data_IF_746573435396
#
_entry.id   IF_746573435396
#
_cell.length_a   1.000
_cell.length_b   1.000
_cell.length_c   1.000
_cell.angle_alpha   90.00
_cell.angle_beta   90.00
_cell.angle_gamma   90.00
#
_symmetry.space_group_name_H-M   'P 1'
#
loop_
_entity.id
_entity.type
_entity.pdbx_description
1 polymer ?
#
# COMPACT_ATOMS: atom_id res chain seq x y z
N UNK A 1 -29.88 -11.42 13.75
CA UNK A 1 -29.09 -10.98 12.80
C UNK A 1 -28.05 -10.22 13.12
N UNK A 2 -26.51 -10.92 12.62
CA UNK A 2 -25.42 -10.72 13.44
C UNK A 2 -25.08 -9.29 12.14
N UNK A 3 -24.86 -8.70 12.29
CA UNK A 3 -24.12 -7.57 11.33
C UNK A 3 -22.28 -7.83 11.01
N UNK A 4 -22.43 -8.69 9.99
CA UNK A 4 -20.69 -9.08 9.57
C UNK A 4 -20.26 -7.54 9.30
N UNK A 5 -19.58 -7.34 10.23
CA UNK A 5 -18.52 -5.66 10.03
C UNK A 5 -17.67 -5.81 8.84
N UNK A 6 -18.04 -5.16 7.52
CA UNK A 6 -17.03 -5.27 6.19
C UNK A 6 -15.79 -5.24 6.78
N UNK A 7 -15.17 -6.20 6.26
CA UNK A 7 -13.42 -6.52 6.11
C UNK A 7 -13.32 -5.15 5.66
N UNK A 8 -13.03 -4.11 5.84
CA UNK A 8 -12.05 -3.00 5.17
C UNK A 8 -10.52 -3.72 4.54
N UNK A 9 -10.57 -4.27 2.94
CA UNK A 9 -9.56 -4.35 2.70
C UNK A 9 -8.16 -3.75 3.14
N UNK A 10 -7.14 -4.02 3.52
CA UNK A 10 -5.93 -3.05 3.81
C UNK A 10 -5.42 -2.31 2.73
N UNK A 11 -5.10 -0.82 2.57
CA UNK A 11 -4.84 -0.14 1.48
C UNK A 11 -3.45 -0.46 1.08
N UNK A 12 -2.84 -0.94 2.00
CA UNK A 12 -1.21 -1.34 0.97
C UNK A 12 -1.11 -2.31 0.39
N UNK A 13 -0.94 -2.56 -0.85
CA UNK A 13 -0.47 -3.38 -1.50
C UNK A 13 -0.06 -4.58 -1.34
N UNK A 14 0.96 -4.95 0.34
CA UNK A 14 1.40 -6.25 0.90
C UNK A 14 0.64 -6.73 1.48
N UNK A 15 -0.55 -5.82 2.36
CA UNK A 15 -1.55 -6.05 3.08
C UNK A 15 -2.81 -7.24 2.02
N UNK A 16 -2.84 -6.21 1.05
CA UNK A 16 -3.46 -7.08 0.20
C UNK A 16 -3.23 -8.42 -0.50
N UNK A 17 -2.26 -8.45 -0.82
CA UNK A 17 -1.28 -9.74 -0.93
C UNK A 17 -1.01 -10.83 0.36
N UNK A 18 -1.02 -10.27 0.75
CA UNK A 18 -0.99 -11.21 2.18
C UNK A 18 -2.28 -11.92 2.69
N UNK A 19 -3.25 -11.13 2.49
CA UNK A 19 -4.95 -11.09 2.55
C UNK A 19 -5.29 -12.20 1.73
N UNK A 20 -5.24 -12.14 0.35
CA UNK A 20 -5.34 -12.93 -0.81
C UNK A 20 -4.90 -13.96 -0.74
N UNK A 21 -3.22 -14.38 -0.25
CA UNK A 21 -2.30 -15.41 -0.19
C UNK A 21 -3.21 -16.17 1.13
N UNK A 22 -3.84 -15.90 2.46
CA UNK A 22 -3.55 -16.45 3.41
C UNK A 22 -5.23 -16.68 3.12
N UNK A 23 -6.20 -16.21 2.47
CA UNK A 23 -7.36 -16.74 1.84
C UNK A 23 -7.31 -18.11 0.69
N UNK A 24 -6.81 -17.67 -0.21
CA UNK A 24 -6.49 -18.99 -1.16
C UNK A 24 -5.63 -19.81 0.00
N UNK A 25 -5.12 -19.77 0.84
CA UNK A 25 -4.19 -21.06 1.11
C UNK A 25 -5.42 -21.84 2.31
N UNK A 26 -6.18 -20.68 2.89
CA UNK A 26 -7.05 -21.15 3.82
C UNK A 26 -8.63 -22.10 2.86
N UNK A 27 -8.42 -21.57 1.69
CA UNK A 27 -9.63 -22.07 0.70
C UNK A 27 -9.32 -23.17 0.15
N UNK A 28 -7.91 -23.50 -0.50
CA UNK A 28 -7.08 -24.58 -0.66
C UNK A 28 -7.24 -26.06 -0.02
N UNK A 29 -6.52 -25.50 1.43
CA UNK A 29 -6.80 -26.51 2.39
C UNK A 29 -8.34 -27.00 2.81
N UNK A 30 -9.43 -26.23 2.82
CA UNK A 30 -10.60 -26.13 3.00
C UNK A 30 -11.01 -27.39 2.23
N UNK A 31 -10.90 -27.35 0.92
CA UNK A 31 -11.35 -27.57 -0.35
C UNK A 31 -10.31 -28.59 -0.33
N UNK A 32 -9.56 -28.86 -0.03
CA UNK A 32 -8.65 -30.64 -0.04
C UNK A 32 -9.16 -31.44 0.91
N UNK A 33 -9.52 -30.87 1.86
CA UNK A 33 -10.22 -31.80 3.03
C UNK A 33 -11.61 -32.38 2.71
N UNK A 34 -12.37 -31.52 2.41
CA UNK A 34 -13.83 -32.06 1.76
C UNK A 34 -13.39 -33.26 0.82
N UNK A 35 -12.52 -33.03 -0.34
CA UNK A 35 -12.32 -33.66 -1.62
C UNK A 35 -11.51 -35.02 -0.60
N UNK A 36 -10.76 -35.07 0.22
CA UNK A 36 -10.00 -36.25 1.01
C UNK A 36 -10.96 -36.41 1.57
N UNK A 37 -12.25 -36.44 2.26
CA UNK A 37 -12.80 -36.81 2.95
C UNK A 37 -14.09 -37.82 2.12
N UNK A 38 -14.63 -36.88 1.16
CA UNK A 38 -15.64 -37.46 0.34
C UNK A 38 -14.88 -38.70 -0.68
N UNK A 39 -13.59 -38.37 -1.08
CA UNK A 39 -12.95 -39.45 -2.27
C UNK A 39 -12.26 -40.44 -2.01
N UNK A 40 -11.67 -40.49 -0.68
CA UNK A 40 -10.84 -41.24 0.21
C UNK A 40 -11.62 -42.07 1.36
N UNK A 41 -11.87 -41.22 2.50
CA UNK A 41 -12.20 -41.65 3.56
C UNK A 41 -13.18 -42.42 3.59
N UNK A 42 -14.55 -42.25 3.12
CA UNK A 42 -15.92 -41.89 3.12
C UNK A 42 -15.78 -43.57 2.02
N UNK A 43 -15.23 -43.67 1.12
CA UNK A 43 -15.22 -44.68 0.21
C UNK A 43 -14.31 -45.95 0.95
N UNK A 44 -13.30 -45.51 1.47
CA UNK A 44 -12.91 -46.80 2.70
C UNK A 44 -13.89 -47.13 3.53
N UNK A 45 -14.06 -46.19 4.32
CA UNK A 45 -14.93 -47.19 5.17
C UNK A 45 -16.05 -47.65 4.83
N UNK A 46 -17.27 -47.48 3.91
CA UNK A 46 -17.54 -47.90 3.44
C UNK A 46 -17.49 -49.12 2.70
N UNK A 47 -16.13 -49.67 2.34
CA UNK A 47 -16.06 -51.16 1.55
C UNK A 47 -15.34 -51.57 2.46
N UNK A 48 -14.72 -51.26 4.30
CA UNK A 48 -14.25 -51.99 5.35
C UNK A 48 -15.40 -52.65 5.75
N UNK A 49 -16.74 -51.60 5.83
CA UNK A 49 -17.98 -52.09 6.37
C UNK A 49 -18.38 -53.32 5.27
N UNK A 50 -18.27 -53.32 4.40
CA UNK A 50 -18.76 -54.05 3.74
C UNK A 50 -18.35 -55.37 3.46
N UNK A 51 -17.17 -55.53 3.35
CA UNK A 51 -15.95 -56.65 3.71
C UNK A 51 -16.39 -57.49 5.02
N UNK A 52 -16.16 -56.44 6.00
CA UNK A 52 -16.58 -57.29 7.20
C UNK A 52 -17.80 -57.85 7.34
N UNK A 53 -18.76 -57.01 7.03
CA UNK A 53 -20.00 -57.73 6.67
C UNK A 53 -20.35 -58.95 6.31
N UNK A 54 -19.59 -59.27 5.09
CA UNK A 54 -19.24 -60.31 3.75
C UNK A 54 -18.32 -61.79 5.09
N UNK A 55 -17.57 -61.10 5.65
CA UNK A 55 -16.82 -62.16 6.78
C UNK A 55 -17.57 -62.63 7.37
N UNK A 56 -18.48 -61.70 8.46
CA UNK A 56 -19.25 -62.45 9.39
C UNK A 56 -20.29 -63.23 8.51
N UNK A 57 -21.06 -62.34 8.04
CA UNK A 57 -22.18 -63.69 7.28
C UNK A 57 -21.39 -65.15 6.29
N UNK A 58 -19.94 -64.60 5.93
CA UNK A 58 -19.48 -66.02 5.67
C UNK A 58 -19.04 -67.17 6.53
N UNK A 59 -18.86 -66.05 7.58
CA UNK A 59 -18.22 -67.32 9.11
C UNK A 59 -19.57 -67.88 9.52
N UNK A 60 -20.45 -66.99 9.79
CA UNK A 60 -21.72 -67.67 10.47
C UNK A 60 -22.32 -68.68 9.50
N UNK A 61 -22.17 -68.65 7.82
CA UNK A 61 -22.51 -70.14 6.72
C UNK A 61 -21.46 -71.21 7.45
N UNK A 62 -20.44 -70.68 7.30
CA UNK A 62 -19.50 -72.08 7.06
C UNK A 62 -19.54 -72.71 8.66
N UNK A 63 -20.23 -72.02 9.70
CA UNK A 63 -20.36 -72.82 10.57
C UNK A 63 -20.83 -73.71 10.99
N UNK A 64 -22.52 -73.72 10.26
CA UNK A 64 -23.33 -74.25 10.24
C UNK A 64 -23.14 -75.11 9.55
N UNK A 65 -22.63 -75.11 8.07
CA UNK A 65 -22.29 -76.11 7.72
C UNK A 65 -21.29 -77.50 8.10
N UNK A 66 -20.31 -76.62 8.90
CA UNK A 66 -19.85 -77.72 9.30
C UNK A 66 -20.55 -79.01 10.37
N UNK A 67 -19.36 -80.03 10.48
CA UNK A 67 -20.09 -81.29 11.18
C UNK A 67 -19.40 -80.30 12.67
N UNK A 68 -20.90 -81.37 13.77
CA UNK A 68 -20.26 -80.38 14.92
C UNK A 68 -18.80 -80.36 15.35
N UNK A 69 -18.09 -81.75 15.39
CA UNK A 69 -16.99 -81.88 15.41
C UNK A 69 -15.41 -81.14 14.83
N UNK A 70 -16.40 -80.36 14.14
CA UNK A 70 -15.33 -79.52 13.39
C UNK A 70 -15.37 -78.04 14.01
N UNK A 71 -16.34 -77.72 14.66
CA UNK A 71 -16.71 -76.29 15.06
C UNK A 71 -15.84 -76.20 15.76
N UNK A 72 -15.59 -76.30 16.88
CA UNK A 72 -14.40 -75.90 17.83
C UNK A 72 -13.00 -75.28 17.26
N UNK A 73 -12.84 -76.29 16.55
CA UNK A 73 -11.40 -75.80 15.51
C UNK A 73 -11.71 -74.54 14.90
N UNK A 74 -12.69 -74.59 13.40
CA UNK A 74 -13.36 -73.14 13.04
C UNK A 74 -13.53 -71.75 14.05
N UNK A 75 -14.39 -72.33 15.10
CA UNK A 75 -14.29 -71.09 16.32
C UNK A 75 -12.78 -70.64 16.48
N UNK A 76 -11.64 -71.22 16.75
CA UNK A 76 -10.39 -70.90 17.35
C UNK A 76 -9.72 -70.46 16.47
N UNK A 77 -9.42 -70.51 15.56
CA UNK A 77 -9.41 -70.09 13.93
C UNK A 77 -9.67 -68.70 13.81
N UNK A 78 -11.11 -68.56 14.10
CA UNK A 78 -11.63 -66.98 13.66
C UNK A 78 -11.22 -66.67 14.61
N UNK A 79 -11.21 -66.95 15.92
CA UNK A 79 -10.70 -66.52 17.11
C UNK A 79 -8.77 -65.67 17.37
N UNK A 80 -8.39 -66.73 16.67
CA UNK A 80 -6.37 -66.39 16.47
C UNK A 80 -6.60 -65.66 15.44
N UNK A 81 -7.22 -65.86 14.39
CA UNK A 81 -6.34 -65.32 12.96
C UNK A 81 -7.85 -64.17 12.48
N UNK A 82 -8.70 -63.54 12.91
CA UNK A 82 -10.05 -62.65 11.97
C UNK A 82 -9.99 -61.94 13.53
N UNK A 83 -9.95 -62.33 14.75
CA UNK A 83 -10.21 -61.75 16.03
C UNK A 83 -12.36 -61.79 16.13
N UNK A 84 -12.43 -62.82 15.76
CA UNK A 84 -14.18 -62.99 15.75
C UNK A 84 -14.39 -64.31 16.53
N UNK A 85 -15.03 -64.24 17.22
CA UNK A 85 -15.71 -65.19 18.63
C UNK A 85 -16.77 -65.41 18.27
N UNK A 86 -17.48 -66.72 17.86
CA UNK A 86 -18.57 -67.22 17.14
C UNK A 86 -19.12 -67.77 19.18
N UNK A 87 -20.55 -67.55 19.28
CA UNK A 87 -21.12 -67.88 20.13
C UNK A 87 -22.60 -68.87 19.46
N UNK A 88 -22.63 -70.04 19.83
CA UNK A 88 -23.94 -70.88 19.51
C UNK A 88 -24.83 -70.20 20.60
N UNK A 89 -24.23 -70.47 22.02
CA UNK A 89 -25.20 -70.32 23.18
C UNK A 89 -25.30 -68.34 23.08
N UNK A 90 -26.94 -68.24 23.85
CA UNK A 90 -26.87 -66.82 23.10
C UNK A 90 -26.89 -66.28 24.78
N UNK A 91 -25.96 -65.02 24.44
CA UNK A 91 -25.83 -64.51 25.62
C UNK A 91 -26.94 -63.01 25.69
N UNK A 92 -27.89 -63.29 26.70
CA UNK A 92 -28.55 -62.06 27.25
C UNK A 92 -27.39 -60.48 27.63
N UNK A 93 -27.56 -59.86 25.97
CA UNK A 93 -26.60 -58.63 26.23
C UNK A 93 -27.50 -57.59 26.29
N UNK A 94 -27.11 -56.16 26.56
CA UNK A 94 -27.21 -55.33 26.31
C UNK A 94 -27.33 -54.82 25.07
N UNK A 95 -28.45 -53.93 24.32
CA UNK A 95 -28.26 -53.27 22.80
C UNK A 95 -27.22 -52.37 22.70
N UNK A 96 -26.55 -52.55 22.05
CA UNK A 96 -25.44 -51.15 21.72
C UNK A 96 -26.31 -50.40 21.10
N UNK A 97 -25.71 -48.89 22.52
CA UNK A 97 -26.60 -47.68 22.18
C UNK A 97 -25.24 -46.46 21.58
N UNK A 98 -24.24 -46.81 21.42
CA UNK A 98 -23.45 -46.03 20.48
C UNK A 98 -23.66 -45.71 19.15
N UNK A 99 -23.40 -44.31 18.87
CA UNK A 99 -23.51 -43.59 17.83
C UNK A 99 -22.26 -43.76 17.20
N UNK A 100 -21.46 -44.72 17.10
CA UNK A 100 -19.95 -44.51 16.11
C UNK A 100 -20.57 -44.71 14.92
N UNK A 101 -19.83 -44.29 13.81
CA UNK A 101 -20.37 -44.07 12.33
C UNK A 101 -19.84 -45.11 11.90
N UNK A 102 -18.68 -46.01 12.20
CA UNK A 102 -18.63 -47.18 11.45
C UNK A 102 -19.15 -48.97 11.76
N UNK A 103 -20.03 -48.40 13.52
CA UNK A 103 -20.91 -49.37 13.37
C UNK A 103 -22.44 -49.48 13.03
N UNK A 104 -22.48 -47.76 13.13
CA UNK A 104 -23.88 -47.69 12.16
C UNK A 104 -23.66 -48.69 10.66
N UNK A 105 -22.61 -48.17 9.86
CA UNK A 105 -22.41 -48.70 8.65
C UNK A 105 -22.27 -49.82 8.45
N UNK A 106 -21.80 -50.65 9.44
CA UNK A 106 -21.56 -52.09 9.52
C UNK A 106 -22.97 -53.00 9.65
N UNK A 107 -24.00 -52.04 11.01
CA UNK A 107 -24.99 -52.81 10.92
C UNK A 107 -25.56 -52.79 9.58
N UNK A 108 -25.77 -51.19 9.34
CA UNK A 108 -26.96 -51.40 7.93
C UNK A 108 -26.31 -52.19 6.49
N UNK A 109 -24.72 -52.64 6.39
CA UNK A 109 -24.54 -53.41 5.52
C UNK A 109 -24.71 -54.64 6.14
N UNK A 110 -24.69 -55.13 7.18
CA UNK A 110 -25.37 -56.49 7.47
C UNK A 110 -26.63 -56.64 7.65
N UNK A 111 -27.42 -55.81 7.70
CA UNK A 111 -29.09 -55.84 7.65
C UNK A 111 -29.63 -55.91 5.95
N UNK A 112 -28.35 -55.22 5.08
CA UNK A 112 -28.06 -55.04 3.49
C UNK A 112 -28.20 -56.66 2.91
N UNK A 113 -27.26 -57.59 3.73
CA UNK A 113 -26.88 -58.75 2.94
C UNK A 113 -27.94 -59.85 3.44
N UNK A 114 -28.50 -59.87 4.84
CA UNK A 114 -29.23 -60.87 5.29
C UNK A 114 -30.59 -60.18 5.16
N UNK A 115 -31.42 -59.04 4.68
CA UNK A 115 -32.87 -58.82 4.54
C UNK A 115 -33.14 -58.77 5.58
N UNK A 116 -32.73 -58.70 6.45
CA UNK A 116 -33.42 -58.53 7.97
C UNK A 116 -32.59 -58.01 9.07
N UNK A 117 -33.53 -56.89 9.94
CA UNK A 117 -32.93 -56.50 11.11
C UNK A 117 -32.03 -56.87 11.82
N UNK A 118 -31.14 -56.51 11.84
CA UNK A 118 -29.87 -56.61 13.06
C UNK A 118 -29.65 -56.50 14.15
N UNK A 119 -30.10 -56.83 15.54
CA UNK A 119 -29.57 -56.21 16.39
C UNK A 119 -27.73 -56.24 16.65
N UNK A 120 -27.14 -55.29 17.21
CA UNK A 120 -25.98 -55.13 17.69
C UNK A 120 -26.03 -55.08 19.37
N UNK A 121 -25.57 -55.97 19.95
CA UNK A 121 -25.09 -56.17 21.18
C UNK A 121 -24.13 -55.58 22.19
N UNK A 122 -23.47 -55.41 23.51
CA UNK A 122 -22.57 -54.85 23.94
C UNK A 122 -22.63 -55.70 25.37
N UNK A 123 -21.42 -55.79 24.70
CA UNK A 123 -20.62 -56.90 25.91
C UNK A 123 -19.01 -57.74 26.03
N UNK A 124 -18.33 -58.00 27.23
CA UNK A 124 -16.73 -58.45 27.37
C UNK A 124 -15.72 -57.23 26.39
N UNK A 125 -16.06 -56.43 26.72
CA UNK A 125 -15.55 -55.01 25.57
C UNK A 125 -15.78 -55.51 23.99
N UNK A 126 -16.27 -56.52 23.95
CA UNK A 126 -16.70 -56.77 22.03
C UNK A 126 -18.46 -56.17 21.73
N UNK A 127 -18.44 -55.83 20.68
CA UNK A 127 -19.61 -55.88 19.74
C UNK A 127 -20.11 -56.90 19.55
N UNK A 128 -21.14 -57.52 19.76
CA UNK A 128 -21.74 -59.15 19.20
C UNK A 128 -22.81 -58.71 18.06
N UNK A 129 -22.63 -59.36 17.19
CA UNK A 129 -23.62 -59.48 15.92
C UNK A 129 -25.22 -60.73 16.03
N UNK A 130 -26.02 -60.54 16.67
CA UNK A 130 -26.96 -62.00 16.19
C UNK A 130 -27.36 -61.88 14.54
N UNK A 131 -27.01 -63.16 14.36
CA UNK A 131 -26.97 -63.37 12.64
C UNK A 131 -27.97 -64.81 12.87
N UNK A 132 -28.93 -64.96 12.48
CA UNK A 132 -29.64 -66.06 12.31
C UNK A 132 -29.72 -66.51 10.93
N UNK A 133 -29.35 -67.83 10.95
CA UNK A 133 -28.81 -68.79 10.18
C UNK A 133 -29.61 -70.37 10.17
N UNK A 134 -31.13 -70.08 9.15
CA UNK A 134 -31.10 -71.76 9.53
C UNK A 134 -31.98 -71.84 10.79
N UNK A 135 -31.87 -72.98 11.23
CA UNK A 135 -32.35 -73.24 12.81
C UNK A 135 -31.26 -72.94 13.61
N UNK A 136 -30.12 -72.30 13.38
CA UNK A 136 -29.49 -71.61 14.62
C UNK A 136 -29.67 -70.12 14.72
N UNK A 137 -29.40 -69.72 16.05
CA UNK A 137 -29.28 -68.11 16.14
C UNK A 137 -27.62 -67.92 16.21
N UNK A 138 -26.78 -67.70 16.02
CA UNK A 138 -25.38 -67.25 16.25
C UNK A 138 -25.10 -65.82 16.70
N UNK A 139 -23.92 -65.63 17.59
CA UNK A 139 -23.79 -64.69 18.16
C UNK A 139 -22.41 -64.39 17.73
N UNK A 140 -21.72 -63.71 16.87
CA UNK A 140 -20.54 -63.22 16.49
C UNK A 140 -20.08 -61.88 17.40
N UNK A 141 -18.78 -61.50 17.65
CA UNK A 141 -18.63 -60.73 18.48
C UNK A 141 -17.59 -60.50 18.07
N UNK A 142 -17.00 -59.31 17.73
CA UNK A 142 -16.21 -58.34 17.19
C UNK A 142 -15.60 -57.06 17.76
N UNK A 143 -14.23 -57.42 17.90
CA UNK A 143 -13.32 -56.09 18.42
C UNK A 143 -13.58 -55.07 17.85
N UNK A 144 -14.31 -53.87 18.69
CA UNK A 144 -14.36 -52.69 18.08
C UNK A 144 -13.23 -51.58 17.75
N UNK A 145 -11.89 -52.01 18.42
CA UNK A 145 -10.67 -51.50 18.24
C UNK A 145 -10.07 -52.18 16.67
N UNK A 146 -10.61 -53.19 16.41
CA UNK A 146 -10.02 -53.94 15.00
C UNK A 146 -10.39 -52.90 13.49
N UNK A 147 -10.65 -51.82 13.86
CA UNK A 147 -10.90 -50.72 13.11
C UNK A 147 -10.25 -49.50 13.05
N UNK A 148 -9.58 -49.10 13.97
CA UNK A 148 -9.34 -47.69 14.48
C UNK A 148 -7.35 -47.89 13.90
N UNK A 149 -8.00 -47.68 11.85
CA UNK A 149 -7.27 -47.53 11.24
C UNK A 149 -7.13 -45.91 11.73
N UNK A 150 -5.98 -45.14 11.74
CA UNK A 150 -5.75 -43.57 11.82
C UNK A 150 -6.06 -42.78 10.32
N UNK A 151 -6.30 -43.34 9.58
CA UNK A 151 -6.29 -42.35 8.17
C UNK A 151 -6.57 -40.76 8.27
N UNK A 152 -7.55 -40.85 9.41
CA UNK A 152 -8.07 -39.51 9.45
C UNK A 152 -7.12 -38.28 9.98
N UNK A 153 -6.19 -39.07 10.90
CA UNK A 153 -5.08 -37.85 11.77
C UNK A 153 -4.45 -37.61 10.56
N UNK A 154 -3.86 -38.96 10.03
CA UNK A 154 -2.67 -38.98 9.09
C UNK A 154 -3.08 -37.97 7.61
N UNK A 155 -4.31 -37.98 6.81
CA UNK A 155 -5.02 -37.35 6.35
C UNK A 155 -4.95 -35.73 6.77
N UNK A 156 -5.27 -35.38 8.10
CA UNK A 156 -5.23 -33.86 8.40
C UNK A 156 -3.81 -33.49 8.51
N UNK A 157 -2.46 -34.50 8.96
CA UNK A 157 -1.33 -33.84 9.26
C UNK A 157 -1.19 -33.87 7.46
N UNK A 158 -1.25 -33.98 6.67
CA UNK A 158 -0.51 -33.97 5.01
C UNK A 158 -1.24 -33.12 4.41
N UNK A 159 -2.77 -32.58 4.69
CA UNK A 159 -3.20 -31.45 4.31
C UNK A 159 -2.56 -30.30 5.07
N UNK A 160 -2.32 -30.53 6.50
CA UNK A 160 -2.11 -28.87 7.20
C UNK A 160 -1.07 -28.71 7.09
N UNK A 161 0.15 -30.04 6.76
CA UNK A 161 1.92 -29.74 6.09
C UNK A 161 1.46 -29.52 4.43
N UNK A 162 0.99 -29.54 4.11
CA UNK A 162 0.35 -29.02 2.39
C UNK A 162 0.23 -27.65 2.85
N UNK A 163 -0.71 -27.15 2.90
CA UNK A 163 -1.56 -26.13 3.40
C UNK A 163 -0.37 -24.68 4.23
N UNK A 164 1.00 -25.09 5.20
CA UNK A 164 1.55 -24.83 5.56
C UNK A 164 2.31 -24.66 5.03
N UNK A 165 3.07 -25.68 4.17
CA UNK A 165 4.02 -25.08 3.27
C UNK A 165 3.71 -24.42 2.19
N UNK A 166 2.37 -24.23 1.31
CA UNK A 166 2.04 -23.13 0.34
C UNK A 166 2.20 -21.76 1.41
N UNK A 167 1.43 -21.59 2.55
CA UNK A 167 1.83 -20.74 3.49
C UNK A 167 3.05 -19.83 3.87
N UNK A 168 4.06 -20.80 3.95
CA UNK A 168 5.28 -20.13 4.57
C UNK A 168 5.89 -19.95 3.10
N UNK A 169 5.61 -20.67 1.63
CA UNK A 169 6.29 -20.38 0.27
C UNK A 169 5.68 -18.74 -0.14
N UNK A 170 4.68 -18.68 0.10
CA UNK A 170 4.19 -17.32 -0.04
C UNK A 170 4.32 -16.43 0.82
N UNK A 171 4.48 -16.58 2.13
CA UNK A 171 5.06 -15.51 2.66
C UNK A 171 6.26 -15.09 2.08
N UNK A 172 7.24 -15.71 2.20
CA UNK A 172 8.56 -15.85 1.84
C UNK A 172 9.07 -15.05 0.61
N UNK A 173 7.89 -15.25 -0.86
CA UNK A 173 7.71 -14.83 -2.15
C UNK A 173 7.23 -13.68 -1.77
N UNK A 174 6.63 -13.05 -1.21
CA UNK A 174 6.23 -11.57 -0.61
C UNK A 174 6.97 -10.92 -0.09
N UNK A 175 7.88 -11.29 0.82
CA UNK A 175 8.87 -10.64 1.97
C UNK A 175 10.27 -10.45 0.70
N UNK A 176 10.46 -11.59 -0.08
CA UNK A 176 11.51 -11.24 -1.14
C UNK A 176 11.57 -10.21 -2.52
N UNK A 177 10.32 -10.11 -2.75
CA UNK A 177 9.93 -9.59 -3.93
C UNK A 177 9.11 -8.50 -3.62
N UNK A 178 8.07 -8.24 -3.17
CA UNK A 178 7.03 -7.20 -3.05
C UNK A 178 7.44 -6.04 -2.32
N UNK A 179 8.49 -6.52 -1.16
CA UNK A 179 8.60 -5.37 -0.27
C UNK A 179 9.80 -4.58 -0.70
N UNK A 180 10.60 -5.38 -2.02
CA UNK A 180 12.17 -4.26 -2.30
C UNK A 180 10.92 -3.49 -3.52
N UNK A 181 9.86 -3.64 -4.21
CA UNK A 181 9.60 -3.27 -4.95
C UNK A 181 8.78 -2.09 -4.67
N UNK A 182 8.17 -2.06 -3.25
CA UNK A 182 7.54 -1.05 -2.92
C UNK A 182 8.30 0.11 -1.94
N UNK A 183 9.53 -0.42 -1.74
CA UNK A 183 10.81 0.11 -1.27
C UNK A 183 11.10 1.24 -2.74
N UNK A 184 11.35 0.62 -4.00
CA UNK A 184 11.60 1.28 -5.05
C UNK A 184 10.82 2.32 -5.46
N UNK A 185 9.06 2.19 -5.74
CA UNK A 185 8.48 3.05 -5.42
C UNK A 185 7.92 3.97 -4.80
N UNK A 186 8.06 3.64 -3.17
CA UNK A 186 8.13 5.02 -2.23
C UNK A 186 9.42 5.91 -2.66
N UNK A 187 10.55 5.13 -3.19
CA UNK A 187 11.38 6.11 -3.19
C UNK A 187 11.56 7.06 -4.40
N UNK A 188 10.98 6.79 -5.30
CA UNK A 188 11.00 6.94 -6.68
C UNK A 188 9.73 7.81 -6.86
N UNK A 189 8.88 8.03 -5.94
CA UNK A 189 7.69 9.17 -5.59
C UNK A 189 8.51 10.19 -4.53
N UNK A 190 9.18 9.63 -4.09
CA UNK A 190 10.21 10.84 -3.02
C UNK A 190 10.77 11.40 -3.93
N UNK A 191 11.52 11.35 -4.87
CA UNK A 191 12.84 11.50 -5.62
C UNK A 191 12.38 12.80 -6.73
N UNK A 192 12.86 13.88 -5.66
CA UNK A 192 12.43 15.23 -6.54
C UNK A 192 14.08 16.04 -7.25
N UNK A 193 14.87 15.21 -7.23
CA UNK A 193 16.02 15.77 -8.03
C UNK A 193 16.73 16.29 -7.20
N UNK A 194 17.14 16.82 -6.17
CA UNK A 194 17.88 17.73 -4.72
C UNK A 194 18.03 16.39 -3.77
N UNK A 195 17.51 16.21 -3.23
CA UNK A 195 17.73 15.32 -2.24
C UNK A 195 18.89 13.93 -2.34
N UNK A 196 19.66 14.32 -1.24
CA UNK A 196 20.79 12.72 -1.00
C UNK A 196 20.09 11.66 -0.84
N UNK A 197 19.12 10.93 -1.98
CA UNK A 197 18.38 9.62 -1.37
C UNK A 197 19.65 8.70 -1.35
N UNK A 198 19.26 8.00 0.02
CA UNK A 198 19.96 6.60 0.04
C UNK A 198 19.90 5.63 -0.99
N UNK A 199 20.64 5.53 -1.51
CA UNK A 199 20.95 4.18 -2.79
C UNK A 199 20.41 3.20 -2.44
N UNK A 200 18.88 2.59 -3.43
CA UNK A 200 18.22 1.55 -3.04
C UNK A 200 19.33 0.88 -3.13
N UNK A 201 19.41 -0.44 -2.27
CA UNK A 201 19.89 -1.84 -1.68
C UNK A 201 19.74 -2.58 -3.14
N UNK A 202 21.15 -3.01 -3.78
CA UNK A 202 21.32 -4.13 -4.71
C UNK A 202 20.59 -5.23 -4.30
N UNK A 203 19.91 -6.16 -3.80
CA UNK A 203 19.80 -7.10 -3.40
C UNK A 203 19.09 -7.72 -3.56
N UNK A 204 18.75 -9.31 -3.63
CA UNK A 204 17.75 -10.19 -3.98
C UNK A 204 17.21 -10.82 -5.57
N UNK A 205 16.12 -11.00 -5.84
CA UNK A 205 16.40 -11.37 -7.50
C UNK A 205 16.74 -10.52 -8.39
N UNK A 206 17.69 -11.19 -9.43
CA UNK A 206 18.15 -10.39 -10.99
C UNK A 206 18.08 -9.35 -11.33
N UNK A 207 16.11 -9.26 -11.53
CA UNK A 207 15.88 -8.57 -11.97
C UNK A 207 15.55 -7.12 -11.08
N UNK A 208 15.19 -6.91 -9.96
CA UNK A 208 15.29 -6.48 -8.76
C UNK A 208 16.67 -5.75 -8.57
N UNK A 209 17.88 -6.59 -8.41
CA UNK A 209 18.82 -5.87 -8.75
C UNK A 209 19.23 -5.02 -9.92
N UNK A 210 19.32 -5.31 -10.95
CA UNK A 210 19.03 -4.47 -11.95
C UNK A 210 18.30 -3.39 -12.06
N UNK A 211 16.94 -3.36 -11.23
CA UNK A 211 15.74 -2.35 -11.22
C UNK A 211 15.95 -1.16 -9.94
N UNK A 212 16.99 -1.90 -8.86
CA UNK A 212 17.51 -0.85 -8.01
C UNK A 212 18.76 -0.17 -8.99
N UNK A 213 19.79 -1.00 -9.62
CA UNK A 213 20.98 -0.25 -10.00
C UNK A 213 20.37 0.65 -11.20
N UNK A 214 19.87 0.49 -12.04
CA UNK A 214 19.25 1.79 -13.19
C UNK A 214 18.88 2.50 -12.24
N UNK A 215 17.96 2.39 -11.20
CA UNK A 215 16.98 3.66 -10.35
C UNK A 215 18.46 5.01 -9.48
N UNK A 216 19.14 4.04 -9.08
CA UNK A 216 20.19 4.56 -9.00
C UNK A 216 21.39 5.50 -9.68
N UNK A 217 21.22 4.87 -11.22
CA UNK A 217 22.49 5.27 -12.16
C UNK A 217 21.74 6.79 -11.87
N UNK A 218 20.18 6.05 -12.37
CA UNK A 218 19.36 7.47 -13.02
C UNK A 218 19.29 8.69 -12.15
N UNK A 219 19.33 8.40 -10.72
CA UNK A 219 19.46 9.34 -10.08
C UNK A 219 20.33 10.06 -9.58
N UNK A 220 21.50 9.09 -9.96
CA UNK A 220 23.03 9.68 -9.86
C UNK A 220 23.00 11.04 -10.62
N UNK A 221 22.89 10.75 -12.17
CA UNK A 221 22.62 11.23 -13.58
C UNK A 221 22.17 12.38 -13.03
N UNK A 222 20.67 12.78 -13.06
CA UNK A 222 20.03 13.99 -12.55
C UNK A 222 20.66 14.45 -11.65
N UNK A 223 20.61 14.20 -10.63
CA UNK A 223 21.38 14.86 -9.54
C UNK A 223 22.60 15.62 -10.09
N UNK A 224 23.72 14.92 -10.65
CA UNK A 224 24.81 15.12 -11.43
C UNK A 224 24.28 16.61 -12.90
N UNK A 225 23.51 16.09 -13.39
CA UNK A 225 22.86 17.28 -14.37
C UNK A 225 22.47 18.48 -13.84
N UNK A 226 21.87 18.64 -12.48
CA UNK A 226 21.10 19.75 -11.53
C UNK A 226 22.24 20.39 -10.81
N UNK A 227 23.60 19.94 -10.71
CA UNK A 227 24.63 20.51 -10.10
C UNK A 227 25.61 21.08 -10.93
N UNK A 228 25.65 20.60 -12.23
CA UNK A 228 25.92 21.01 -13.76
C UNK A 228 25.33 23.04 -13.94
N UNK A 229 24.15 22.52 -13.89
CA UNK A 229 22.87 23.46 -14.45
C UNK A 229 23.56 24.48 -13.45
N UNK A 230 23.48 24.15 -12.07
CA UNK A 230 23.84 25.39 -10.99
C UNK A 230 25.08 26.36 -10.99
N UNK A 231 26.24 25.12 -11.13
CA UNK A 231 27.42 25.66 -11.32
C UNK A 231 27.82 26.35 -13.12
N UNK A 232 27.06 26.22 -13.61
CA UNK A 232 27.11 26.81 -15.36
C UNK A 232 26.31 28.27 -15.12
N UNK A 233 25.00 28.23 -14.64
CA UNK A 233 24.69 29.64 -14.17
C UNK A 233 25.35 30.17 -13.31
N UNK A 234 26.12 29.90 -12.04
CA UNK A 234 26.74 30.71 -11.36
C UNK A 234 27.92 31.12 -11.82
N UNK A 235 28.74 30.29 -13.21
CA UNK A 235 29.32 31.23 -14.04
C UNK A 235 29.45 32.14 -15.18
N UNK A 236 28.40 31.62 -15.83
CA UNK A 236 27.53 32.70 -16.38
C UNK A 236 27.02 33.79 -15.59
N UNK A 237 26.08 34.34 -14.47
CA UNK A 237 26.51 35.53 -14.01
C UNK A 237 27.43 36.19 -13.34
N UNK A 238 28.34 35.45 -13.05
CA UNK A 238 30.06 35.93 -12.74
C UNK A 238 30.29 36.58 -14.09
N UNK A 239 30.42 35.91 -15.36
CA UNK A 239 31.03 36.71 -16.18
C UNK A 239 30.32 37.69 -16.93
N UNK A 240 28.64 37.41 -16.87
CA UNK A 240 28.14 38.98 -17.01
C UNK A 240 27.87 39.82 -16.65
N UNK A 241 28.27 39.65 -15.20
CA UNK A 241 28.20 41.02 -14.30
C UNK A 241 29.70 41.55 -14.22
N UNK A 242 30.56 41.40 -14.65
CA UNK A 242 31.71 42.16 -15.36
C UNK A 242 31.61 43.15 -16.02
N UNK A 243 31.25 42.65 -16.82
CA UNK A 243 30.98 43.96 -18.31
C UNK A 243 29.82 44.88 -17.60
N UNK A 244 28.65 44.41 -17.24
CA UNK A 244 27.95 45.07 -16.70
C UNK A 244 28.49 46.37 -15.48
N UNK A 245 29.35 45.99 -14.80
CA UNK A 245 29.94 46.50 -13.48
C UNK A 245 31.19 48.20 -14.63
N UNK A 246 31.61 47.51 -15.85
CA UNK A 246 32.33 48.51 -16.64
C UNK A 246 31.71 49.32 -17.22
N UNK A 247 30.10 48.51 -17.80
CA UNK A 247 29.44 49.62 -18.00
C UNK A 247 28.87 50.83 -17.36
N UNK A 248 28.51 50.43 -16.20
CA UNK A 248 28.05 51.49 -14.85
C UNK A 248 29.38 52.52 -15.33
N UNK A 249 30.38 52.01 -14.82
CA UNK A 249 31.28 52.97 -14.36
C UNK A 249 31.93 53.64 -15.59
N UNK A 250 31.48 53.60 -16.72
CA UNK A 250 31.30 54.05 -18.10
C UNK A 250 30.39 55.01 -18.11
N UNK A 251 29.18 54.74 -18.06
CA UNK A 251 28.06 55.99 -17.94
C UNK A 251 28.32 56.92 -16.23
N UNK A 252 28.81 56.43 -15.53
CA UNK A 252 29.51 57.33 -14.10
C UNK A 252 30.79 58.33 -14.32
N UNK A 253 31.10 57.86 -15.46
CA UNK A 253 32.03 58.72 -16.36
C UNK A 253 32.28 59.77 -16.96
N UNK A 254 30.62 60.15 -17.65
CA UNK A 254 30.00 60.63 -19.04
C UNK A 254 30.30 62.02 -18.16
N UNK A 255 30.78 63.12 -19.48
CA UNK A 255 30.34 64.18 -18.85
C UNK A 255 29.00 65.11 -18.46
N UNK A 256 28.80 65.93 -17.25
CA UNK A 256 27.50 66.69 -17.47
C UNK A 256 26.75 66.75 -18.64
N UNK A 257 27.82 67.43 -20.32
CA UNK A 257 27.27 68.01 -20.80
C UNK A 257 25.98 67.03 -21.57
N UNK A 258 26.35 65.20 -21.21
CA UNK A 258 25.06 64.18 -21.80
C UNK A 258 23.94 64.39 -21.17
N UNK A 259 23.05 64.08 -22.24
CA UNK A 259 21.44 63.72 -21.79
C UNK A 259 21.40 63.20 -20.68
N UNK A 260 21.28 63.79 -19.67
CA UNK A 260 21.04 62.92 -18.06
C UNK A 260 19.69 62.00 -18.10
N UNK A 261 18.13 62.62 -18.94
CA UNK A 261 17.27 61.66 -19.63
C UNK A 261 17.83 59.92 -20.14
N UNK A 262 18.64 60.32 -20.61
CA UNK A 262 19.93 58.72 -21.43
C UNK A 262 20.43 58.43 -20.31
N UNK A 263 21.43 59.14 -19.52
CA UNK A 263 21.54 58.35 -18.81
C UNK A 263 21.01 56.77 -17.65
N UNK A 264 20.10 57.95 -17.72
CA UNK A 264 19.01 57.37 -16.03
C UNK A 264 18.39 56.05 -16.86
N UNK A 265 18.07 56.06 -18.34
CA UNK A 265 17.74 55.54 -18.95
C UNK A 265 18.56 53.70 -19.40
N UNK A 266 19.78 54.29 -19.27
CA UNK A 266 20.75 53.27 -19.23
C UNK A 266 21.30 52.73 -17.96
N UNK A 267 21.11 53.67 -16.87
CA UNK A 267 21.54 53.09 -15.41
C UNK A 267 20.24 51.96 -15.10
N UNK A 268 18.90 52.07 -15.55
CA UNK A 268 17.52 51.58 -15.34
C UNK A 268 17.97 50.24 -16.32
N UNK A 269 18.27 50.13 -17.51
CA UNK A 269 18.75 49.25 -18.22
C UNK A 269 19.72 47.72 -17.78
N UNK A 270 20.31 48.65 -16.80
CA UNK A 270 21.75 48.03 -16.20
C UNK A 270 21.45 46.94 -15.15
N UNK A 271 20.36 47.98 -14.19
CA UNK A 271 19.85 47.50 -13.24
C UNK A 271 18.71 46.47 -13.28
N UNK A 272 18.02 46.61 -14.36
CA UNK A 272 17.19 45.34 -15.15
C UNK A 272 17.83 44.39 -15.24
N UNK A 273 19.04 44.29 -16.28
CA UNK A 273 19.95 43.36 -16.16
C UNK A 273 20.30 42.36 -15.46
N UNK A 274 20.86 43.15 -14.03
CA UNK A 274 21.64 42.72 -12.83
C UNK A 274 20.55 42.16 -12.40
N UNK A 275 19.00 42.62 -12.19
CA UNK A 275 17.99 41.78 -11.76
C UNK A 275 17.55 40.55 -12.56
N UNK A 276 17.71 40.56 -13.82
CA UNK A 276 17.38 39.50 -14.63
C UNK A 276 18.86 38.27 -14.26
N UNK A 277 19.61 38.28 -14.29
CA UNK A 277 21.18 37.63 -13.79
C UNK A 277 20.81 37.04 -12.32
N UNK A 278 20.59 37.83 -11.26
CA UNK A 278 20.15 37.39 -10.02
C UNK A 278 18.86 36.44 -9.89
N UNK A 279 17.94 36.80 -10.42
CA UNK A 279 16.98 35.87 -10.60
C UNK A 279 17.30 34.44 -11.71
N UNK A 280 18.11 34.63 -12.53
CA UNK A 280 18.11 33.67 -13.20
C UNK A 280 19.44 32.57 -12.50
N UNK A 281 20.54 32.66 -11.64
CA UNK A 281 21.06 31.95 -10.48
C UNK A 281 20.54 31.72 -9.07
N UNK A 282 19.35 32.68 -9.03
CA UNK A 282 18.34 31.92 -7.79
C UNK A 282 17.51 30.50 -8.66
N UNK A 283 16.68 31.06 -9.43
CA UNK A 283 16.00 29.94 -10.23
C UNK A 283 17.18 28.70 -10.08
N UNK A 284 18.19 28.63 -10.71
CA UNK A 284 18.82 27.40 -11.32
C UNK A 284 20.13 27.04 -9.72
N UNK A 285 19.84 27.60 -8.29
CA UNK A 285 20.23 27.43 -7.33
C UNK A 285 19.16 26.38 -6.50
N UNK A 286 18.29 25.89 -6.87
CA UNK A 286 17.06 25.14 -5.95
C UNK A 286 17.14 25.29 -4.78
N UNK A 287 16.66 25.39 -3.73
CA UNK A 287 16.54 25.24 -2.31
C UNK A 287 16.60 24.00 -1.76
N UNK A 288 17.51 23.18 -1.23
CA UNK A 288 17.32 21.77 -0.14
C UNK A 288 17.37 22.50 0.64
N UNK A 289 16.16 23.17 1.31
CA UNK A 289 16.15 23.36 2.75
C UNK A 289 15.47 22.75 3.79
N UNK A 290 16.27 22.47 5.38
CA UNK A 290 15.17 22.14 6.22
C UNK A 290 14.35 22.25 6.87
N UNK A 291 13.01 21.77 6.77
CA UNK A 291 12.00 22.01 7.95
C UNK A 291 12.29 22.84 9.05
N UNK A 292 11.91 23.84 9.42
CA UNK A 292 11.82 24.65 10.37
C UNK A 292 10.82 25.11 11.41
N UNK A 293 10.51 24.82 12.88
CA UNK A 293 9.23 25.28 13.48
C UNK A 293 9.51 26.78 13.44
N UNK A 294 7.90 27.52 13.49
CA UNK A 294 7.71 28.86 13.08
C UNK A 294 6.60 29.48 13.46
N UNK A 295 6.03 30.36 14.52
CA UNK A 295 5.04 31.17 14.57
C UNK A 295 4.59 31.94 13.17
N UNK A 296 3.22 31.09 12.10
CA UNK A 296 3.08 31.81 10.65
C UNK A 296 2.89 32.85 10.64
N UNK A 297 2.04 33.77 11.63
CA UNK A 297 1.86 35.24 11.93
C UNK A 297 3.18 35.78 12.25
N UNK A 298 3.34 36.13 12.92
CA UNK A 298 4.58 36.22 13.22
C UNK A 298 5.75 36.31 12.74
N UNK A 299 5.80 35.47 11.87
CA UNK A 299 6.93 35.17 10.36
C UNK A 299 6.45 36.21 8.87
N UNK A 300 4.98 36.08 8.78
CA UNK A 300 4.33 36.55 8.07
C UNK A 300 4.79 38.77 7.91
N UNK A 301 4.12 38.53 9.43
CA UNK A 301 4.28 40.33 9.53
C UNK A 301 5.62 40.29 9.21
N UNK A 302 6.71 39.99 9.41
CA UNK A 302 8.05 40.07 9.51
C UNK A 302 8.21 40.39 7.92
N UNK A 303 8.08 39.32 7.21
CA UNK A 303 7.80 39.27 5.31
C UNK A 303 7.57 40.86 4.94
N UNK A 304 6.48 41.28 5.48
CA UNK A 304 5.56 42.66 5.24
C UNK A 304 6.61 43.62 5.68
N UNK A 305 7.26 43.50 7.12
CA UNK A 305 7.62 45.02 7.37
C UNK A 305 9.03 45.39 6.22
N UNK A 306 9.03 44.05 5.25
CA UNK A 306 10.21 44.41 4.67
C UNK A 306 9.97 45.33 3.08
N UNK A 307 8.45 45.76 3.06
CA UNK A 307 7.85 46.29 2.09
C UNK A 307 7.66 47.84 2.38
N UNK A 308 7.74 48.99 1.55
CA UNK A 308 7.53 50.50 1.72
C UNK A 308 5.96 50.40 1.72
N UNK A 309 5.28 49.64 1.08
CA UNK A 309 4.00 50.11 0.38
C UNK A 309 3.32 49.30 1.78
N UNK A 310 2.20 49.79 2.45
CA UNK A 310 1.18 48.98 3.11
C UNK A 310 0.46 47.65 2.59
N UNK A 311 0.89 46.32 3.22
CA UNK A 311 0.07 45.49 2.23
C UNK A 311 -0.69 45.14 3.67
N UNK A 312 -2.39 44.73 3.60
CA UNK A 312 -3.16 44.66 4.07
C UNK A 312 -3.00 42.83 4.52
N UNK A 313 -2.69 42.90 6.22
CA UNK A 313 -2.94 41.69 6.62
C UNK A 313 -3.91 40.97 7.05
N UNK A 314 -4.81 39.94 7.37
CA UNK A 314 -5.66 39.61 7.92
C UNK A 314 -5.47 37.83 8.64
N UNK A 315 -5.25 37.50 9.46
CA UNK A 315 -5.04 36.83 9.83
C UNK A 315 -6.53 36.12 10.36
N UNK A 316 -6.64 34.65 9.93
CA UNK A 316 -7.86 33.83 10.65
C UNK A 316 -7.45 32.85 11.31
N UNK A 317 -6.23 33.37 11.97
CA UNK A 317 -5.88 31.74 12.94
C UNK A 317 -4.92 32.79 13.94
N UNK A 318 -4.63 31.94 15.16
CA UNK A 318 -4.12 32.24 16.45
C UNK A 318 -2.83 33.08 16.09
N UNK A 319 -2.53 34.23 16.37
CA UNK A 319 -0.98 34.61 16.38
C UNK A 319 0.08 33.00 17.03
N UNK A 320 -0.36 32.30 17.96
CA UNK A 320 0.47 31.53 18.49
C UNK A 320 0.45 30.33 17.40
N UNK A 321 0.14 29.94 16.15
CA UNK A 321 -0.37 28.79 15.60
C UNK A 321 1.07 28.40 14.54
N UNK A 322 1.75 27.70 14.91
CA UNK A 322 2.69 26.83 14.55
C UNK A 322 3.04 26.32 13.47
N UNK A 323 3.76 26.11 12.55
CA UNK A 323 4.16 25.40 11.49
C UNK A 323 5.53 25.10 11.00
N UNK A 324 5.76 23.62 10.54
CA UNK A 324 7.05 23.04 10.36
C UNK A 324 7.19 23.28 8.85
N UNK A 325 8.03 24.35 7.93
CA UNK A 325 8.24 24.49 6.89
C UNK A 325 9.36 24.89 6.61
N UNK A 326 9.79 25.34 5.53
CA UNK A 326 11.38 25.46 5.40
C UNK A 326 10.98 27.51 5.03
N UNK A 327 11.83 27.77 5.91
CA UNK A 327 11.64 29.83 5.91
C UNK A 327 12.12 30.27 5.13
N UNK A 328 13.32 29.95 4.60
CA UNK A 328 13.44 30.67 3.34
C UNK A 328 12.96 30.44 2.35
N UNK A 329 12.67 29.47 1.87
CA UNK A 329 12.05 28.65 0.59
C UNK A 329 10.26 29.41 0.62
N UNK A 330 9.71 29.20 1.88
CA UNK A 330 8.11 30.23 2.33
C UNK A 330 8.22 32.11 2.34
N UNK A 331 9.67 32.63 2.89
CA UNK A 331 9.74 34.12 2.72
C UNK A 331 10.06 34.43 1.10
N UNK A 332 10.85 33.23 0.64
CA UNK A 332 10.79 33.51 -1.47
C UNK A 332 9.66 33.44 -2.23
N UNK A 333 8.60 32.44 -1.63
CA UNK A 333 7.69 32.23 -2.42
C UNK A 333 6.58 33.72 -1.95
N UNK A 334 6.45 34.16 -0.89
CA UNK A 334 5.34 35.38 -0.45
C UNK A 334 6.12 36.70 -0.84
N UNK A 335 7.25 36.79 -0.95
CA UNK A 335 8.22 37.78 -1.15
C UNK A 335 7.42 37.93 -2.56
N UNK A 336 7.90 36.86 -3.46
CA UNK A 336 7.63 36.99 -5.35
C UNK A 336 6.57 37.41 -5.63
N UNK A 337 5.53 36.94 -4.77
CA UNK A 337 3.70 36.83 -4.71
C UNK A 337 3.34 38.43 -4.38
N UNK A 338 4.15 38.52 -3.78
CA UNK A 338 3.83 40.44 -3.00
C UNK A 338 4.00 41.04 -3.92
N UNK A 339 5.12 40.90 -4.13
CA UNK A 339 6.15 41.85 -4.92
C UNK A 339 5.37 41.99 -6.33
N UNK A 340 4.98 41.13 -7.39
CA UNK A 340 4.57 40.73 -8.15
C UNK A 340 2.31 41.33 -8.35
N UNK A 341 1.91 41.33 -7.04
CA UNK A 341 0.41 41.91 -6.78
C UNK A 341 0.89 43.45 -6.58
N UNK A 342 1.81 43.82 -5.91
CA UNK A 342 2.45 45.42 -5.78
C UNK A 342 2.60 46.06 -7.19
N UNK A 343 3.11 44.90 -7.86
CA UNK A 343 3.76 45.79 -9.59
C UNK A 343 2.60 45.49 -10.22
N UNK A 344 1.58 44.97 -9.90
CA UNK A 344 0.47 44.57 -11.28
C UNK A 344 -0.85 44.85 -10.93
N UNK A 345 -0.98 44.90 -9.53
CA UNK A 345 -2.26 45.29 -8.81
C UNK A 345 -2.36 46.32 -7.84
N UNK A 346 -1.17 46.96 -7.57
CA UNK A 346 -1.10 48.20 -6.73
C UNK A 346 -1.43 48.50 -5.18
N UNK A 347 -2.49 47.71 -4.68
CA UNK A 347 -2.53 47.45 -3.42
C UNK A 347 -3.10 45.63 -3.60
N UNK A 348 -2.45 45.49 -2.11
CA UNK A 348 -2.63 43.90 -2.00
C UNK A 348 -2.94 43.09 -0.65
N UNK A 349 -3.26 42.56 -0.67
CA UNK A 349 -4.01 42.01 0.88
C UNK A 349 -3.62 40.26 0.99
N UNK A 350 -3.33 40.19 2.18
CA UNK A 350 -3.04 38.66 2.57
C UNK A 350 -3.60 38.50 3.76
N UNK A 351 -4.46 36.64 3.82
CA UNK A 351 -4.89 36.45 4.53
C UNK A 351 -4.83 34.91 4.69
N UNK A 352 -4.21 34.61 6.01
CA UNK A 352 -3.59 33.83 6.76
C UNK A 352 -4.42 32.77 7.30
N UNK A 353 -4.21 31.48 6.94
CA UNK A 353 -5.12 30.72 7.82
C UNK A 353 -3.74 29.25 8.19
N UNK A 354 -4.34 28.18 9.05
CA UNK A 354 -3.70 27.60 10.00
C UNK A 354 -3.30 26.87 8.55
N UNK A 355 -3.46 26.23 7.23
CA UNK A 355 -2.14 25.58 6.18
C UNK A 355 -2.70 26.00 4.82
N UNK A 356 -2.89 27.60 5.15
CA UNK A 356 -2.83 28.53 3.83
C UNK A 356 -2.90 29.66 3.82
N UNK A 357 -2.43 30.16 2.93
CA UNK A 357 -2.41 31.90 2.69
C UNK A 357 -2.38 32.22 1.27
N UNK A 358 -3.60 32.78 1.44
CA UNK A 358 -3.90 33.49 0.22
C UNK A 358 -3.67 34.93 -0.28
N UNK A 359 -2.84 35.88 -0.91
CA UNK A 359 -2.35 37.22 -2.25
C UNK A 359 -3.21 37.39 -2.68
N UNK A 360 -4.05 38.70 -2.58
CA UNK A 360 -4.92 39.20 -3.58
C UNK A 360 -4.31 40.13 -4.11
N UNK A 361 -4.75 40.79 -5.15
CA UNK A 361 -4.39 41.84 -5.91
C UNK A 361 -5.72 42.53 -6.20
N UNK A 362 -6.05 43.59 -6.97
CA UNK A 362 -6.82 44.66 -7.34
C UNK A 362 -6.33 44.70 -9.17
N UNK A 363 -5.60 43.97 -9.84
CA UNK A 363 -4.88 44.60 -10.98
C UNK A 363 -5.69 43.53 -12.08
N UNK A 364 -5.58 43.32 -13.07
CA UNK A 364 -6.46 42.99 -14.34
C UNK A 364 -6.97 41.60 -14.22
N UNK A 365 -6.18 41.03 -12.98
CA UNK A 365 -6.33 39.37 -13.40
C UNK A 365 -5.55 38.61 -13.80
N UNK A 366 -5.93 37.08 -14.21
CA UNK A 366 -5.23 36.53 -14.81
C UNK A 366 -6.27 35.57 -15.76
N UNK A 367 -6.55 35.52 -17.57
CA UNK A 367 -7.26 35.57 -18.00
C UNK A 367 -7.05 33.46 -17.91
N UNK A 368 -8.33 32.92 -17.49
CA UNK A 368 -8.24 31.45 -17.17
C UNK A 368 -7.47 30.44 -18.43
N UNK A 369 -7.06 30.58 -19.61
CA UNK A 369 -6.25 30.27 -20.69
C UNK A 369 -4.78 30.11 -20.12
N UNK A 370 -4.14 30.99 -19.87
CA UNK A 370 -2.76 31.74 -19.49
C UNK A 370 -2.56 31.00 -17.86
N UNK A 371 -3.67 30.96 -17.07
CA UNK A 371 -3.42 30.40 -15.62
C UNK A 371 -2.57 29.43 -15.74
N UNK A 372 -1.87 28.57 -16.51
CA UNK A 372 -1.15 27.56 -16.46
C UNK A 372 0.42 27.70 -16.99
N UNK A 373 0.50 28.74 -17.87
CA UNK A 373 1.73 29.02 -18.57
C UNK A 373 2.05 30.26 -17.52
N UNK A 374 1.54 31.17 -16.68
CA UNK A 374 2.12 32.22 -16.10
C UNK A 374 3.43 31.49 -14.95
N UNK A 375 3.22 30.46 -14.61
CA UNK A 375 4.32 29.91 -14.24
C UNK A 375 5.42 29.26 -14.87
N UNK A 376 5.35 29.69 -16.41
CA UNK A 376 7.04 29.10 -17.20
C UNK A 376 7.46 29.78 -17.23
N UNK A 377 8.91 29.82 -17.40
CA UNK A 377 9.90 30.61 -16.99
C UNK A 377 10.22 31.83 -18.11
N UNK A 378 10.05 32.58 -17.78
CA UNK A 378 10.40 33.85 -19.04
C UNK A 378 8.58 33.85 -19.36
N UNK A 379 7.41 33.89 -19.24
CA UNK A 379 6.29 34.12 -19.56
C UNK A 379 5.71 35.19 -19.19
N UNK A 380 4.91 35.88 -19.94
CA UNK A 380 4.12 37.45 -19.44
C UNK A 380 2.71 37.57 -20.28
N UNK A 381 2.32 37.68 -19.28
CA UNK A 381 0.59 38.50 -20.08
C UNK A 381 0.95 39.33 -21.01
N UNK A 382 1.33 40.11 -21.18
CA UNK A 382 1.60 41.33 -22.02
C UNK A 382 2.86 41.20 -23.03
N UNK A 383 2.86 40.71 -24.29
CA UNK A 383 3.55 40.45 -25.29
C UNK A 383 4.42 41.98 -25.50
N UNK A 384 4.21 42.80 -25.15
CA UNK A 384 4.75 44.23 -25.14
C UNK A 384 5.91 44.43 -24.37
N UNK A 385 7.11 44.13 -24.92
CA UNK A 385 8.31 44.97 -23.95
C UNK A 385 8.25 46.16 -23.58
N UNK A 386 7.39 46.49 -22.87
CA UNK A 386 7.08 48.08 -22.18
C UNK A 386 8.18 48.02 -21.10
N UNK A 387 9.21 48.94 -21.06
CA UNK A 387 10.06 49.30 -20.02
C UNK A 387 9.67 49.34 -18.92
N UNK A 388 8.19 49.82 -18.95
CA UNK A 388 7.33 50.56 -17.34
C UNK A 388 7.27 49.49 -16.27
N UNK A 389 7.42 48.53 -17.37
CA UNK A 389 6.73 46.99 -16.09
C UNK A 389 7.42 46.37 -16.06
N UNK A 390 9.06 46.83 -15.77
CA UNK A 390 10.14 45.49 -15.86
C UNK A 390 9.91 44.24 -14.83
N UNK A 391 10.51 42.82 -15.14
CA UNK A 391 10.30 42.06 -14.44
C UNK A 391 11.00 40.79 -15.55
N UNK A 392 11.71 39.97 -14.33
CA UNK A 392 12.11 38.93 -14.90
C UNK A 392 11.56 37.45 -15.84
N UNK A 393 10.27 37.58 -15.42
CA UNK A 393 9.12 36.85 -15.89
C UNK A 393 9.65 35.35 -15.09
N UNK A 394 10.57 35.70 -13.72
CA UNK A 394 11.08 34.33 -13.34
C UNK A 394 10.37 34.42 -12.05
N UNK A 395 9.68 35.23 -11.46
CA UNK A 395 9.49 34.88 -10.11
C UNK A 395 8.29 34.17 -9.64
N UNK A 396 7.47 34.19 -10.52
CA UNK A 396 6.11 33.07 -10.73
C UNK A 396 6.79 31.73 -10.74
N UNK A 397 7.68 31.28 -11.41
CA UNK A 397 8.52 29.88 -11.96
C UNK A 397 9.11 29.66 -11.11
N UNK A 398 9.98 30.52 -10.13
CA UNK A 398 10.93 30.63 -8.83
C UNK A 398 9.72 29.97 -7.57
N UNK A 399 8.12 30.54 -8.03
CA UNK A 399 7.41 30.03 -6.91
C UNK A 399 6.86 28.99 -7.11
N UNK A 400 6.51 28.50 -8.22
CA UNK A 400 6.33 26.57 -8.50
C UNK A 400 6.56 26.29 -8.18
N UNK A 401 8.32 26.05 -8.93
CA UNK A 401 9.50 25.84 -8.31
C UNK A 401 9.37 25.27 -6.70
N UNK A 402 9.64 25.76 -5.69
CA UNK A 402 9.81 26.23 -4.41
C UNK A 402 8.96 25.03 -4.47
N UNK A 403 7.64 25.53 -4.46
CA UNK A 403 6.25 24.73 -4.17
C UNK A 403 6.64 23.29 -4.58
N UNK A 404 6.54 22.98 -5.70
CA UNK A 404 6.90 21.16 -5.72
C UNK A 404 7.99 20.63 -5.33
N UNK A 405 9.22 21.30 -5.05
CA UNK A 405 10.34 21.14 -4.09
C UNK A 405 9.66 20.75 -2.62
N UNK A 406 9.03 21.64 -1.85
CA UNK A 406 8.92 21.44 -0.73
C UNK A 406 7.18 20.89 -0.86
N UNK A 407 6.44 20.58 -1.40
CA UNK A 407 5.21 19.81 -1.73
C UNK A 407 4.27 20.46 -1.78
N UNK A 408 4.20 22.06 -1.58
CA UNK A 408 3.25 22.78 -1.30
C UNK A 408 2.52 22.97 -2.80
N UNK A 409 1.14 23.60 -2.49
CA UNK A 409 -0.12 23.80 -3.51
C UNK A 409 0.08 25.26 -4.11
N UNK A 410 0.41 25.24 -5.23
CA UNK A 410 -0.19 26.97 -5.88
C UNK A 410 -1.30 26.95 -6.83
N UNK A 411 -2.21 27.41 -6.14
CA UNK A 411 -3.35 27.99 -7.12
C UNK A 411 -3.48 29.13 -7.16
N UNK A 412 -4.26 29.90 -8.44
CA UNK A 412 -4.42 31.04 -9.07
C UNK A 412 -5.88 30.87 -9.53
N UNK A 413 -6.37 31.74 -9.14
CA UNK A 413 -7.81 32.40 -9.89
C UNK A 413 -8.22 34.26 -9.68
N UNK A 414 -9.02 34.32 -10.68
CA UNK A 414 -9.26 35.80 -10.24
C UNK A 414 -10.25 35.99 -9.12
N UNK A 415 -9.89 37.41 -8.10
CA UNK A 415 -10.45 37.23 -6.79
C UNK A 415 -11.80 38.17 -7.03
N UNK A 416 -12.34 38.94 -8.23
CA UNK A 416 -13.85 38.77 -8.34
C UNK A 416 -14.14 38.58 -9.76
N UNK A 417 -15.31 38.11 -10.20
CA UNK A 417 -15.28 37.49 -11.83
C UNK A 417 -16.46 38.62 -12.37
N UNK A 418 -17.03 39.89 -11.47
CA UNK A 418 -17.59 40.75 -12.16
C UNK A 418 -17.26 42.04 -12.35
N UNK A 419 -15.87 42.28 -11.82
CA UNK A 419 -15.74 43.75 -11.75
C UNK A 419 -14.43 44.32 -12.78
N UNK A 420 -14.31 45.37 -13.80
CA UNK A 420 -13.45 45.77 -14.70
C UNK A 420 -12.11 45.50 -14.52
N UNK A 421 -11.94 45.28 -12.90
CA UNK A 421 -10.51 45.18 -12.45
C UNK A 421 -10.69 43.36 -11.80
N UNK A 422 -10.46 42.15 -12.25
CA UNK A 422 -11.07 41.18 -11.45
C UNK A 422 -10.03 40.69 -9.98
N UNK A 423 -8.94 41.09 -10.29
CA UNK A 423 -7.66 40.99 -9.57
C UNK A 423 -6.92 39.65 -9.88
N UNK A 424 -6.00 39.68 -9.16
CA UNK A 424 -5.44 37.88 -9.34
C UNK A 424 -5.38 37.20 -7.65
N UNK A 425 -5.94 36.75 -7.22
CA UNK A 425 -6.24 35.58 -6.02
C UNK A 425 -5.23 34.21 -6.29
N UNK A 426 -3.51 34.70 -5.64
CA UNK A 426 -3.00 33.26 -4.89
C UNK A 426 -3.23 32.52 -3.61
N UNK A 427 -3.13 31.03 -4.14
CA UNK A 427 -3.58 30.41 -2.87
C UNK A 427 -2.53 29.29 -2.57
N UNK A 428 -1.11 29.80 -1.89
CA UNK A 428 -0.62 28.51 -1.16
C UNK A 428 -0.82 27.99 -0.51
N UNK A 429 -1.01 26.83 -0.32
CA UNK A 429 -1.49 25.40 0.77
C UNK A 429 0.08 24.64 1.06
N UNK A 430 -0.17 24.37 1.86
CA UNK A 430 0.82 23.64 2.60
C UNK A 430 0.53 22.44 3.97
N UNK A 431 1.07 21.41 3.91
CA UNK A 431 0.80 20.61 4.90
C UNK A 431 1.21 20.45 6.33
N UNK A 432 0.63 20.92 6.95
CA UNK A 432 1.30 21.93 8.82
C UNK A 432 1.29 19.89 9.36
N UNK A 433 2.57 19.50 9.26
CA UNK A 433 2.78 18.64 9.97
C UNK A 433 3.09 19.33 11.39
N UNK A 434 1.64 19.26 12.52
CA UNK A 434 1.61 19.08 13.85
C UNK A 434 2.16 18.22 14.26
N UNK A 435 3.78 18.54 14.92
CA UNK A 435 4.34 17.43 15.74
C UNK A 435 2.85 17.71 16.96
N UNK A 436 2.29 16.46 17.19
CA UNK A 436 1.56 15.91 18.15
C UNK A 436 2.76 15.14 19.04
#
# INVERSE_FOLDING_TARGET
MTKLLPLRAPASLLGRTNLTLGVSSMLIAVISTIALYAFVIDPIAERSADDEAALLVLSAQTWVELPPAARPYFELELAQNHDLIISSALQQLPAYEGAQTPIALLQQKLQNRLGIQVVLLEGDDLIWVEVPMAEYRLQIGVAPDRRDTQPLYVAIIIVGLGAAIVFFTSLFVVQRVTRPLVKVATQAERFRGVENIEPLAETGPRELVSLARNFNTMASDISVLLENRTTLMAGISHDLRTPLTRMRLALALLPETVDQALIRRFEHNLESMDELIRDALRFAKGTSEKDQEFELVAFVEDILSTFEQDVGLTAEVSRDHRVVLAPNAFSRVLTNLISNGIKHGGEVRLIVRATTVMIIDNGPGIPEQQRSQIFQPFFRLDGSRSAVTGGSGLGLAIVDQLCQTHGWVIEVANATQKAASPGAKFTLSFVANSSA
#
